data_IF_744588996357
#
_entry.id   IF_744588996357
#
_cell.length_a   1.000
_cell.length_b   1.000
_cell.length_c   1.000
_cell.angle_alpha   90.00
_cell.angle_beta   90.00
_cell.angle_gamma   90.00
#
_symmetry.space_group_name_H-M   'P 1'
#
loop_
_entity.id
_entity.type
_entity.pdbx_description
1 polymer ?
#
# COMPACT_ATOMS: atom_id res chain seq x y z
N UNK A 1 2.32 -48.11 9.06
CA UNK A 1 3.68 -47.35 9.63
C UNK A 1 4.12 -48.67 10.82
N UNK A 2 5.49 -48.58 10.40
CA UNK A 2 5.91 -49.47 11.02
C UNK A 2 6.09 -49.50 12.80
N UNK A 3 5.87 -50.45 13.10
CA UNK A 3 5.54 -50.73 14.66
C UNK A 3 6.81 -50.59 15.67
N UNK A 4 8.01 -50.44 14.73
CA UNK A 4 9.17 -50.33 15.23
C UNK A 4 9.75 -48.78 15.29
N UNK A 5 8.86 -47.60 14.58
CA UNK A 5 9.00 -46.88 14.02
C UNK A 5 7.97 -45.59 14.24
N UNK A 6 7.35 -45.60 15.45
CA UNK A 6 6.09 -44.95 15.33
C UNK A 6 6.57 -43.24 15.12
N UNK A 7 5.01 -42.71 14.30
CA UNK A 7 5.16 -41.12 13.67
C UNK A 7 5.42 -40.44 14.94
N UNK A 8 6.68 -39.35 14.93
CA UNK A 8 6.82 -38.30 15.91
C UNK A 8 6.68 -36.88 15.62
N UNK A 9 6.61 -37.02 14.30
CA UNK A 9 6.91 -35.73 13.30
C UNK A 9 5.97 -35.86 12.33
N UNK A 10 5.56 -34.15 12.20
CA UNK A 10 4.55 -34.18 10.81
C UNK A 10 5.08 -32.88 10.05
N UNK A 11 6.00 -33.01 8.61
CA UNK A 11 6.38 -31.56 7.96
C UNK A 11 5.43 -31.59 6.77
N UNK A 12 4.25 -30.41 7.18
CA UNK A 12 3.71 -30.57 5.77
C UNK A 12 4.00 -29.47 4.99
N UNK A 13 4.87 -29.91 3.66
CA UNK A 13 5.63 -29.23 2.92
C UNK A 13 4.88 -29.37 1.45
N UNK A 14 3.86 -29.88 1.51
CA UNK A 14 3.01 -29.82 0.08
C UNK A 14 2.21 -28.30 -0.52
N UNK A 15 2.60 -28.24 -1.43
CA UNK A 15 1.80 -26.72 -2.16
C UNK A 15 1.85 -26.65 -3.30
N UNK A 16 1.19 -26.33 -3.97
CA UNK A 16 0.99 -25.90 -5.92
C UNK A 16 0.57 -24.38 -5.81
N UNK A 17 1.05 -24.09 -6.93
CA UNK A 17 0.63 -21.82 -7.34
C UNK A 17 -0.16 -22.21 -8.65
N UNK A 18 -1.16 -21.63 -8.78
CA UNK A 18 -2.21 -21.38 -9.69
C UNK A 18 -2.28 -19.92 -9.28
N UNK A 19 -1.50 -19.27 -10.42
CA UNK A 19 -1.73 -17.53 -9.59
C UNK A 19 -2.97 -16.74 -10.95
N UNK A 20 -3.68 -15.91 -10.28
CA UNK A 20 -4.12 -14.80 -11.01
C UNK A 20 -4.90 -13.73 -10.23
N UNK A 21 -5.35 -12.89 -10.97
CA UNK A 21 -6.02 -11.79 -10.35
C UNK A 21 -7.04 -12.06 -9.53
N UNK A 22 -7.58 -11.79 -8.68
CA UNK A 22 -9.37 -12.47 -7.40
C UNK A 22 -9.95 -12.51 -8.61
N UNK A 23 -10.43 -11.37 -9.66
CA UNK A 23 -11.53 -11.11 -10.28
C UNK A 23 -11.52 -12.18 -11.53
N UNK A 24 -10.53 -13.02 -11.43
CA UNK A 24 -10.19 -13.89 -12.85
C UNK A 24 -9.98 -15.03 -11.96
N UNK A 25 -9.74 -15.37 -10.89
CA UNK A 25 -9.82 -17.07 -9.93
C UNK A 25 -10.78 -17.86 -10.59
N UNK A 26 -10.53 -18.77 -10.71
CA UNK A 26 -11.90 -19.68 -11.38
C UNK A 26 -11.90 -20.19 -9.89
N UNK A 27 -13.16 -21.64 -9.55
CA UNK A 27 -13.21 -22.18 -8.46
C UNK A 27 -12.04 -23.64 -8.95
N UNK A 28 -11.58 -23.77 -10.06
CA UNK A 28 -10.74 -24.84 -10.21
C UNK A 28 -9.22 -24.34 -9.70
N UNK A 29 -9.08 -22.91 -9.65
CA UNK A 29 -7.99 -22.48 -9.29
C UNK A 29 -7.53 -22.31 -8.06
N UNK A 30 -8.86 -21.67 -7.32
CA UNK A 30 -8.77 -21.91 -5.59
C UNK A 30 -8.64 -23.12 -5.54
N UNK A 31 -9.12 -24.40 -5.92
CA UNK A 31 -9.21 -25.38 -5.28
C UNK A 31 -7.94 -26.53 -5.30
N UNK A 32 -7.54 -25.81 -6.23
CA UNK A 32 -5.65 -26.85 -7.12
C UNK A 32 -5.13 -26.61 -6.03
N UNK A 33 -5.17 -25.25 -5.51
CA UNK A 33 -4.36 -24.28 -4.28
C UNK A 33 -4.63 -24.88 -2.96
N UNK A 34 -6.08 -24.68 -2.50
CA UNK A 34 -6.99 -25.07 -1.10
C UNK A 34 -6.51 -26.13 -1.26
N UNK A 35 -6.34 -27.23 -1.98
CA UNK A 35 -6.73 -28.91 -1.82
C UNK A 35 -4.95 -29.36 -1.28
N UNK A 36 -4.13 -28.96 -1.72
CA UNK A 36 -2.67 -28.94 -2.01
C UNK A 36 -2.11 -28.52 -0.31
N UNK A 37 -2.74 -27.60 0.36
CA UNK A 37 -2.19 -27.04 1.71
C UNK A 37 -3.79 -27.19 2.94
N UNK A 38 -4.30 -26.57 2.72
CA UNK A 38 -5.78 -27.15 3.33
C UNK A 38 -6.17 -28.48 3.58
N UNK A 39 -6.53 -29.22 2.57
CA UNK A 39 -7.04 -30.68 2.88
C UNK A 39 -6.14 -31.33 2.98
N UNK A 40 -4.82 -31.53 2.60
CA UNK A 40 -3.63 -32.01 3.05
C UNK A 40 -3.19 -31.84 4.58
N UNK A 41 -3.06 -30.28 5.09
CA UNK A 41 -2.61 -30.03 6.55
C UNK A 41 -4.04 -30.69 7.46
N UNK A 42 -5.37 -30.50 7.18
CA UNK A 42 -6.45 -30.69 7.62
C UNK A 42 -6.42 -32.52 7.99
N UNK A 43 -6.48 -33.45 7.07
CA UNK A 43 -6.47 -34.69 7.28
C UNK A 43 -4.89 -34.82 7.92
N UNK A 44 -3.77 -34.62 8.07
CA UNK A 44 -2.78 -34.90 8.81
C UNK A 44 -3.16 -34.63 9.92
N UNK A 45 -4.03 -33.28 10.23
CA UNK A 45 -4.53 -32.78 12.13
C UNK A 45 -4.82 -34.34 12.20
N UNK A 46 -6.49 -34.30 11.58
CA UNK A 46 -7.68 -35.14 12.42
C UNK A 46 -6.42 -36.47 12.67
N UNK A 47 -6.05 -36.92 11.78
CA UNK A 47 -5.34 -38.50 11.40
C UNK A 47 -4.48 -38.86 12.72
N UNK A 48 -3.60 -37.63 13.29
CA UNK A 48 -2.53 -37.73 14.60
C UNK A 48 -3.13 -37.18 15.32
N UNK A 49 -4.02 -36.30 15.29
CA UNK A 49 -4.61 -35.41 16.90
C UNK A 49 -4.21 -36.53 17.91
N UNK A 50 -4.83 -37.76 18.38
CA UNK A 50 -4.61 -38.90 19.25
C UNK A 50 -3.10 -39.36 19.34
N UNK A 51 -1.92 -38.68 17.99
CA UNK A 51 -0.46 -39.50 17.89
C UNK A 51 0.34 -38.62 18.92
N UNK A 52 1.11 -39.10 19.94
CA UNK A 52 2.28 -38.38 20.48
C UNK A 52 3.40 -37.82 19.55
N UNK A 53 3.01 -36.75 18.85
CA UNK A 53 3.79 -35.87 18.48
C UNK A 53 4.54 -35.31 19.12
N UNK A 54 6.21 -35.25 18.65
CA UNK A 54 7.16 -34.03 18.71
C UNK A 54 6.72 -32.53 17.98
N UNK A 55 6.23 -32.62 16.78
CA UNK A 55 6.39 -31.35 15.84
C UNK A 55 5.47 -31.77 15.19
N UNK A 56 4.66 -30.73 14.73
CA UNK A 56 3.75 -30.64 13.30
C UNK A 56 4.23 -29.00 12.98
N UNK A 57 4.97 -29.72 12.06
CA UNK A 57 5.18 -28.11 11.05
C UNK A 57 4.34 -27.86 9.75
N UNK A 58 4.28 -26.71 9.73
CA UNK A 58 3.99 -26.33 8.48
C UNK A 58 4.07 -25.52 7.84
N UNK A 59 4.30 -25.55 6.19
CA UNK A 59 4.79 -24.59 5.74
C UNK A 59 4.14 -23.61 4.84
N UNK A 60 4.54 -22.84 5.66
CA UNK A 60 3.40 -21.16 4.94
C UNK A 60 3.95 -20.63 4.30
N UNK A 61 3.58 -19.28 3.96
CA UNK A 61 4.22 -17.79 3.23
C UNK A 61 4.12 -16.86 3.47
N UNK A 62 4.97 -16.16 3.59
CA UNK A 62 4.59 -14.49 3.29
C UNK A 62 3.75 -14.10 2.70
N UNK A 63 3.24 -14.70 1.35
CA UNK A 63 2.19 -13.88 1.19
C UNK A 63 0.76 -14.40 1.72
N UNK A 64 0.71 -14.97 2.81
CA UNK A 64 -0.48 -15.05 3.78
C UNK A 64 -0.78 -13.70 4.70
N UNK A 65 0.41 -13.08 4.67
CA UNK A 65 0.87 -11.79 5.51
C UNK A 65 0.85 -10.79 4.99
N UNK A 66 1.77 -10.52 3.84
CA UNK A 66 2.04 -8.99 3.42
C UNK A 66 1.10 -9.43 2.28
N UNK A 67 0.27 -10.19 1.62
CA UNK A 67 -0.18 -10.28 0.21
C UNK A 67 0.99 -10.62 -0.84
N UNK A 68 0.52 -10.78 -2.30
CA UNK A 68 1.52 -11.02 -3.19
C UNK A 68 0.16 -10.88 -4.11
N UNK A 69 0.54 -10.11 -5.18
CA UNK A 69 -0.34 -9.41 -6.25
C UNK A 69 -0.66 -10.95 -7.33
N UNK A 70 -1.28 -10.97 -7.40
CA UNK A 70 -2.39 -12.28 -8.12
C UNK A 70 -1.85 -13.47 -7.12
N UNK A 71 -1.67 -13.65 -6.63
CA UNK A 71 -1.86 -14.89 -5.87
C UNK A 71 -2.61 -14.94 -4.24
N UNK A 72 -3.94 -14.24 -4.53
CA UNK A 72 -4.95 -14.58 -3.54
C UNK A 72 -5.65 -15.69 -2.95
N UNK A 73 -5.67 -16.60 -3.91
CA UNK A 73 -5.65 -18.29 -3.58
C UNK A 73 -4.53 -18.96 -2.92
N UNK A 74 -3.24 -18.52 -3.17
CA UNK A 74 -2.43 -18.98 -2.18
C UNK A 74 -1.73 -18.51 -0.86
N UNK A 75 -2.59 -16.97 -0.68
CA UNK A 75 -2.31 -16.37 0.17
C UNK A 75 -3.32 -17.00 1.60
N UNK A 76 -4.80 -17.33 0.88
CA UNK A 76 -5.70 -17.76 1.60
C UNK A 76 -5.32 -18.90 2.40
N UNK A 77 -4.62 -19.95 1.65
CA UNK A 77 -4.14 -21.47 1.77
C UNK A 77 -3.19 -20.91 2.83
N UNK A 78 -2.23 -20.25 2.82
CA UNK A 78 -1.50 -20.37 4.07
C UNK A 78 -2.08 -19.41 5.22
N UNK A 79 -2.61 -18.48 4.87
CA UNK A 79 -3.19 -18.12 5.85
C UNK A 79 -4.41 -19.27 7.10
N UNK A 80 -4.64 -20.39 6.53
CA UNK A 80 -5.21 -21.47 7.01
C UNK A 80 -4.52 -21.99 7.73
N UNK A 81 -3.38 -22.57 7.00
CA UNK A 81 -2.17 -23.13 7.58
C UNK A 81 -1.95 -22.24 9.16
N UNK A 82 -1.53 -21.13 8.87
CA UNK A 82 -1.25 -20.22 10.12
C UNK A 82 -2.43 -20.58 11.17
N UNK A 83 -3.46 -20.38 10.73
CA UNK A 83 -4.73 -20.79 12.06
C UNK A 83 -4.23 -22.24 12.35
N UNK A 84 -4.10 -22.90 11.49
CA UNK A 84 -4.46 -24.43 12.11
C UNK A 84 -3.54 -24.75 12.96
N UNK A 85 -1.99 -23.98 12.83
CA UNK A 85 -0.96 -24.43 14.39
C UNK A 85 -1.19 -23.10 15.05
N UNK A 86 -1.99 -22.24 15.34
CA UNK A 86 -2.45 -21.45 16.53
C UNK A 86 -3.85 -22.40 16.71
N UNK A 87 -4.68 -23.13 15.86
CA UNK A 87 -5.78 -23.99 16.89
C UNK A 87 -5.36 -25.03 17.11
N UNK A 88 -4.32 -25.82 16.36
CA UNK A 88 -3.50 -27.08 17.31
C UNK A 88 -2.73 -26.98 18.47
N UNK A 89 -2.11 -25.53 18.92
CA UNK A 89 -1.40 -25.41 20.03
C UNK A 89 -2.85 -25.05 21.74
N UNK A 90 -3.55 -23.98 20.82
CA UNK A 90 -5.06 -23.98 21.79
C UNK A 90 -5.62 -25.77 22.35
N UNK A 91 -5.28 -26.45 21.15
CA UNK A 91 -5.79 -28.04 22.08
C UNK A 91 -4.58 -28.39 22.93
N UNK A 92 -3.44 -28.23 23.29
CA UNK A 92 -2.48 -28.62 23.71
C UNK A 92 -1.52 -29.68 22.62
N UNK A 93 -1.87 -29.40 20.92
CA UNK A 93 -0.97 -30.22 20.57
C UNK A 93 -0.07 -29.33 19.79
N UNK A 94 1.04 -30.24 19.79
CA UNK A 94 2.01 -29.63 18.57
C UNK A 94 1.75 -29.16 17.64
N UNK A 95 2.38 -27.71 17.13
CA UNK A 95 1.48 -27.22 16.04
C UNK A 95 3.11 -25.61 15.61
N UNK A 96 3.29 -25.55 14.49
CA UNK A 96 4.45 -24.12 14.76
C UNK A 96 3.79 -24.13 12.38
N UNK A 97 3.60 -22.75 12.30
CA UNK A 97 3.48 -22.73 10.53
C UNK A 97 4.44 -21.68 10.75
N UNK A 98 5.35 -22.02 9.77
CA UNK A 98 6.74 -21.25 9.04
C UNK A 98 6.67 -20.34 8.18
N UNK A 99 6.37 -19.26 7.47
CA UNK A 99 5.38 -18.46 6.93
C UNK A 99 6.70 -17.78 6.40
N UNK A 100 7.64 -18.68 5.14
CA UNK A 100 8.56 -18.43 4.48
C UNK A 100 8.80 -17.07 3.88
N UNK A 101 10.14 -16.54 3.41
CA UNK A 101 10.11 -15.50 2.29
C UNK A 101 10.39 -16.25 1.49
N UNK A 102 11.31 -15.12 -0.27
CA UNK A 102 11.84 -15.96 -0.91
C UNK A 102 13.14 -16.71 -0.54
N UNK A 103 13.12 -17.79 -0.78
CA UNK A 103 14.43 -19.11 -1.26
C UNK A 103 15.26 -18.99 -2.62
N UNK A 104 15.97 -18.67 -2.85
CA UNK A 104 16.84 -18.05 -3.82
C UNK A 104 17.33 -19.74 -4.50
N UNK A 105 17.14 -20.58 -4.57
CA UNK A 105 17.27 -21.82 -5.11
C UNK A 105 15.90 -22.27 -5.47
N UNK A 106 15.38 -22.08 -6.57
CA UNK A 106 13.96 -22.15 -7.03
C UNK A 106 13.68 -23.77 -7.07
N UNK A 107 12.45 -23.85 -6.24
CA UNK A 107 11.48 -24.99 -6.33
C UNK A 107 10.95 -25.29 -7.68
N UNK A 108 10.28 -26.79 -7.62
CA UNK A 108 9.56 -26.65 -8.60
C UNK A 108 8.27 -25.74 -8.63
N UNK A 109 7.77 -24.84 -7.40
CA UNK A 109 6.68 -24.07 -7.36
C UNK A 109 7.34 -22.35 -7.51
N UNK A 110 8.31 -22.19 -7.15
CA UNK A 110 9.12 -21.28 -7.85
C UNK A 110 9.96 -21.07 -9.07
N UNK A 111 10.00 -22.19 -9.75
CA UNK A 111 10.74 -22.11 -10.75
C UNK A 111 10.25 -21.29 -11.92
N UNK A 112 9.18 -20.57 -11.70
CA UNK A 112 8.20 -20.03 -12.65
C UNK A 112 7.85 -18.11 -12.57
N UNK A 113 8.73 -18.32 -11.17
CA UNK A 113 9.26 -16.91 -10.46
C UNK A 113 10.44 -16.38 -11.57
N UNK A 114 9.70 -15.24 -12.26
CA UNK A 114 11.18 -14.57 -13.24
C UNK A 114 12.06 -14.12 -12.44
N UNK A 115 12.85 -13.66 -13.36
CA UNK A 115 13.70 -12.26 -12.23
C UNK A 115 13.59 -11.43 -12.04
N UNK A 116 11.72 -10.86 -12.75
CA UNK A 116 11.13 -9.64 -12.09
C UNK A 116 10.42 -9.87 -10.88
N UNK A 117 10.36 -10.92 -10.58
CA UNK A 117 9.25 -10.83 -9.28
C UNK A 117 10.48 -11.21 -8.29
N UNK A 118 11.42 -11.52 -8.27
CA UNK A 118 12.91 -11.71 -7.16
C UNK A 118 13.16 -10.78 -7.19
N UNK A 119 13.56 -9.26 -8.26
CA UNK A 119 13.83 -8.08 -8.15
C UNK A 119 12.69 -7.45 -7.79
N UNK A 120 11.32 -7.56 -7.79
CA UNK A 120 10.18 -7.18 -6.95
C UNK A 120 10.56 -7.03 -5.37
N UNK A 121 10.61 -7.98 -4.89
CA UNK A 121 10.68 -8.87 -3.36
C UNK A 121 12.29 -8.10 -2.95
N UNK A 122 13.01 -8.00 -3.32
CA UNK A 122 14.53 -7.49 -2.97
C UNK A 122 14.18 -6.05 -2.92
N UNK A 123 13.52 -4.99 -3.65
CA UNK A 123 13.16 -3.78 -3.75
C UNK A 123 12.11 -3.30 -2.61
N UNK A 124 11.50 -4.14 -1.90
CA UNK A 124 11.09 -4.06 -0.83
C UNK A 124 11.63 -4.59 0.68
N UNK A 125 12.81 -4.99 0.70
CA UNK A 125 13.80 -5.61 1.59
C UNK A 125 13.74 -6.48 1.76
N UNK A 126 12.96 -7.85 0.99
CA UNK A 126 12.88 -8.73 1.58
C UNK A 126 13.89 -9.65 0.31
N UNK A 127 14.68 -10.04 0.84
CA UNK A 127 16.20 -11.07 0.49
C UNK A 127 16.22 -12.02 0.29
N UNK A 128 16.80 -12.48 -0.75
CA UNK A 128 16.63 -14.31 -0.67
C UNK A 128 17.28 -15.03 -0.12
N UNK A 129 17.04 -15.99 0.78
CA UNK A 129 17.40 -17.09 1.66
C UNK A 129 18.11 -18.03 0.82
N UNK A 130 19.19 -18.55 1.02
CA UNK A 130 19.81 -19.87 0.82
C UNK A 130 19.27 -20.97 1.38
N UNK A 131 19.40 -22.42 1.18
CA UNK A 131 18.70 -23.41 1.61
C UNK A 131 19.23 -23.66 2.92
N UNK A 132 20.57 -23.22 3.08
CA UNK A 132 21.44 -23.37 4.85
C UNK A 132 20.29 -22.35 5.10
N UNK A 133 20.71 -21.23 5.27
CA UNK A 133 19.76 -20.42 6.33
C UNK A 133 18.46 -20.78 6.83
N UNK A 134 17.82 -21.51 5.41
CA UNK A 134 15.96 -21.51 5.41
C UNK A 134 16.65 -22.68 6.23
N UNK A 135 16.86 -23.75 6.47
CA UNK A 135 16.89 -24.40 7.13
C UNK A 135 17.43 -24.16 8.97
N UNK A 136 18.30 -23.23 8.68
CA UNK A 136 18.92 -22.25 10.35
C UNK A 136 17.27 -22.35 10.88
N UNK A 137 16.65 -21.39 10.01
CA UNK A 137 15.56 -20.73 10.55
C UNK A 137 14.50 -21.54 10.58
N UNK A 138 14.44 -22.70 10.21
CA UNK A 138 14.08 -23.85 10.33
C UNK A 138 13.72 -24.58 11.62
N UNK A 139 15.39 -24.98 12.29
CA UNK A 139 15.61 -25.55 13.62
C UNK A 139 15.35 -24.24 14.58
N UNK A 140 15.58 -23.19 14.24
CA UNK A 140 14.97 -21.81 15.03
C UNK A 140 12.99 -22.02 15.34
N UNK A 141 12.82 -22.04 14.24
CA UNK A 141 11.18 -21.94 14.08
C UNK A 141 10.51 -23.08 15.05
N UNK A 142 11.00 -24.34 14.80
CA UNK A 142 10.42 -25.52 15.39
C UNK A 142 11.00 -25.54 16.94
N UNK A 143 12.33 -24.70 17.42
CA UNK A 143 12.16 -24.32 18.60
C UNK A 143 10.99 -23.22 19.51
N UNK A 144 11.16 -22.59 18.90
CA UNK A 144 10.00 -21.12 19.00
C UNK A 144 9.15 -21.04 19.69
N UNK A 145 8.89 -21.00 20.75
CA UNK A 145 7.29 -20.99 21.29
C UNK A 145 6.64 -20.26 20.79
N UNK A 146 6.31 -20.68 19.32
CA UNK A 146 4.99 -19.17 18.49
C UNK A 146 4.04 -20.25 18.27
N UNK A 147 3.23 -19.84 17.40
CA UNK A 147 2.45 -21.15 17.29
C UNK A 147 2.77 -20.79 15.71
N UNK A 148 2.82 -19.12 14.88
CA UNK A 148 3.34 -19.20 14.21
C UNK A 148 4.59 -18.00 13.82
N UNK A 149 5.38 -18.22 12.81
CA UNK A 149 7.17 -17.35 12.44
C UNK A 149 6.87 -17.07 11.43
N UNK A 150 7.62 -15.66 11.03
CA UNK A 150 8.27 -15.39 9.91
C UNK A 150 9.18 -15.73 9.82
N UNK A 151 10.01 -16.61 8.68
CA UNK A 151 11.27 -17.11 8.33
C UNK A 151 11.59 -16.00 6.98
N UNK A 152 12.50 -14.79 7.50
CA UNK A 152 13.15 -14.24 5.94
C UNK A 152 13.98 -13.33 6.74
N UNK A 153 14.89 -12.89 5.41
CA UNK A 153 15.50 -12.28 5.07
C UNK A 153 15.89 -11.21 4.55
N UNK A 154 15.44 -9.63 5.87
CA UNK A 154 15.70 -8.29 5.54
C UNK A 154 16.81 -7.82 4.96
N UNK A 155 16.74 -6.64 4.20
CA UNK A 155 18.03 -5.91 3.77
C UNK A 155 17.26 -4.60 4.53
N UNK A 156 17.85 -4.40 5.08
CA UNK A 156 17.91 -3.62 5.84
C UNK A 156 17.56 -1.44 5.08
N UNK A 157 19.16 -2.22 4.40
CA UNK A 157 19.46 -0.50 3.54
C UNK A 157 18.25 -0.85 2.68
N UNK A 158 17.45 -1.56 2.03
CA UNK A 158 16.43 -1.67 1.15
C UNK A 158 15.16 -1.21 1.43
N UNK A 159 14.97 -1.80 2.75
CA UNK A 159 13.82 -1.10 3.69
C UNK A 159 14.02 -0.38 3.68
N UNK A 160 15.07 0.71 4.10
CA UNK A 160 15.21 2.28 4.58
C UNK A 160 15.12 2.81 3.54
N UNK A 161 15.66 2.66 2.06
CA UNK A 161 15.40 3.61 1.04
C UNK A 161 14.07 3.56 0.10
N UNK A 162 13.48 2.54 0.56
CA UNK A 162 11.81 2.96 0.36
C UNK A 162 10.87 2.63 1.19
N UNK A 163 10.90 3.81 1.88
CA UNK A 163 10.17 3.50 3.08
C UNK A 163 8.52 3.77 2.64
N UNK A 164 8.65 5.11 1.48
CA UNK A 164 7.22 5.47 1.24
C UNK A 164 6.66 4.25 -0.03
N UNK A 165 6.95 2.98 -0.18
CA UNK A 165 6.45 2.18 -0.95
C UNK A 165 6.48 0.37 -0.41
N UNK A 166 6.76 0.90 1.17
CA UNK A 166 6.44 -0.69 1.51
C UNK A 166 5.17 -0.96 2.17
N UNK A 167 4.68 -2.18 2.01
CA UNK A 167 3.18 -2.80 2.75
C UNK A 167 3.87 -1.80 4.38
N UNK A 168 2.60 -1.57 5.07
CA UNK A 168 2.66 -0.96 6.37
C UNK A 168 3.01 -1.93 7.47
N UNK A 169 3.31 -3.29 7.75
CA UNK A 169 3.95 -4.07 8.56
C UNK A 169 4.92 -3.95 8.28
N UNK A 170 5.79 -3.59 6.65
CA UNK A 170 7.15 -3.83 6.92
C UNK A 170 8.00 -1.83 7.18
N UNK A 171 7.00 -0.82 6.93
CA UNK A 171 7.41 0.31 7.67
C UNK A 171 7.73 0.22 8.94
N UNK A 172 6.93 -0.18 9.32
CA UNK A 172 7.33 -0.22 11.07
C UNK A 172 8.82 -0.94 11.74
N UNK A 173 9.27 -2.29 10.26
CA UNK A 173 10.63 -2.56 10.51
C UNK A 173 11.58 -1.53 10.04
N UNK A 174 11.43 -0.95 8.93
CA UNK A 174 12.37 0.40 8.47
C UNK A 174 12.41 1.42 9.70
N UNK A 175 11.01 1.77 10.66
CA UNK A 175 11.35 2.39 11.19
C UNK A 175 11.58 2.43 12.47
N UNK A 176 13.11 2.07 12.65
CA UNK A 176 13.62 1.78 13.95
C UNK A 176 13.95 3.41 14.29
N UNK A 177 14.04 3.45 15.84
CA UNK A 177 13.82 4.78 16.56
C UNK A 177 15.25 5.65 16.25
N UNK A 178 15.17 6.43 15.46
CA UNK A 178 15.99 7.65 15.52
C UNK A 178 15.28 8.49 16.78
N UNK A 179 16.13 8.63 17.58
CA UNK A 179 15.74 10.12 18.56
C UNK A 179 15.13 10.71 17.56
N UNK A 180 13.77 10.73 18.43
CA UNK A 180 13.09 11.93 18.17
C UNK A 180 12.82 13.21 18.45
N UNK A 181 13.79 14.13 17.95
CA UNK A 181 13.99 15.89 18.63
C UNK A 181 12.66 16.10 18.09
N UNK A 182 11.74 16.41 19.14
CA UNK A 182 10.20 16.78 18.26
C UNK A 182 10.65 18.13 17.11
N UNK A 183 9.91 18.02 16.27
CA UNK A 183 10.03 19.63 15.90
C UNK A 183 8.62 19.36 14.88
N UNK A 184 7.37 20.33 14.85
CA UNK A 184 6.44 20.19 14.13
C UNK A 184 5.60 19.74 12.59
N UNK A 185 6.88 18.83 12.49
CA UNK A 185 7.26 19.01 10.63
C UNK A 185 6.00 17.47 9.95
N UNK A 186 5.62 17.05 10.84
CA UNK A 186 4.63 15.71 10.93
C UNK A 186 3.58 15.62 9.99
N UNK A 187 2.91 17.07 9.93
CA UNK A 187 1.89 17.04 9.04
C UNK A 187 2.29 17.86 7.20
N UNK A 188 3.57 17.97 7.48
CA UNK A 188 4.45 18.37 6.23
C UNK A 188 4.53 17.56 5.43
N UNK A 189 4.85 16.11 5.61
CA UNK A 189 5.45 15.34 4.75
C UNK A 189 4.90 14.80 3.67
N UNK A 190 3.73 14.81 3.75
CA UNK A 190 2.60 13.75 3.12
C UNK A 190 1.75 14.93 1.87
N UNK A 191 2.38 16.50 1.82
CA UNK A 191 2.19 17.58 1.06
C UNK A 191 3.27 18.09 0.71
N UNK A 192 4.67 17.44 1.11
CA UNK A 192 5.82 17.71 0.44
C UNK A 192 6.13 16.73 -0.59
N UNK A 193 5.67 15.64 -0.61
CA UNK A 193 6.17 14.66 -2.35
C UNK A 193 5.43 15.20 -3.14
N UNK A 194 4.47 15.39 -3.15
CA UNK A 194 2.73 16.07 -3.81
C UNK A 194 3.34 16.85 -4.38
N UNK A 195 3.81 18.17 -3.34
CA UNK A 195 4.42 19.74 -3.84
C UNK A 195 5.58 19.35 -4.12
N UNK A 196 6.23 18.13 -3.63
CA UNK A 196 8.14 18.13 -4.70
C UNK A 196 7.87 17.76 -6.09
N UNK A 197 6.86 16.81 -6.78
CA UNK A 197 6.49 16.36 -7.82
C UNK A 197 5.74 18.27 -8.51
N UNK A 198 4.87 18.38 -7.76
CA UNK A 198 4.62 19.86 -8.83
C UNK A 198 5.41 21.36 -8.53
N UNK A 199 6.55 21.24 -7.61
CA UNK A 199 6.88 22.42 -7.42
C UNK A 199 8.92 22.08 -8.40
N UNK A 200 8.73 20.80 -8.70
CA UNK A 200 9.53 20.29 -10.18
C UNK A 200 9.09 20.65 -11.37
N UNK A 201 7.78 20.91 -11.28
CA UNK A 201 7.06 21.22 -12.70
C UNK A 201 6.81 22.92 -12.76
N UNK A 202 6.36 23.28 -11.79
CA UNK A 202 6.51 24.83 -11.19
C UNK A 202 7.79 25.65 -11.89
N UNK A 203 7.28 26.62 -12.84
CA UNK A 203 8.64 27.10 -13.55
C UNK A 203 9.01 26.48 -14.80
N UNK A 204 8.53 25.28 -14.89
CA UNK A 204 9.22 24.68 -16.25
C UNK A 204 7.84 24.97 -17.56
N UNK A 205 8.99 24.69 -18.58
CA UNK A 205 7.85 25.25 -19.85
C UNK A 205 7.15 23.85 -20.10
N UNK A 206 6.06 24.25 -20.89
CA UNK A 206 4.83 22.72 -21.45
C UNK A 206 5.77 21.83 -22.13
N UNK A 207 6.87 21.92 -22.87
CA UNK A 207 7.51 21.23 -23.50
C UNK A 207 8.68 20.37 -22.14
N UNK A 208 9.14 20.86 -21.25
CA UNK A 208 10.02 20.83 -20.27
C UNK A 208 9.16 19.91 -19.50
N UNK A 209 7.73 20.17 -18.95
CA UNK A 209 6.99 19.64 -17.95
C UNK A 209 6.62 18.47 -18.63
N UNK A 210 5.98 18.09 -19.65
CA UNK A 210 5.64 17.04 -20.66
C UNK A 210 7.20 16.00 -20.45
N UNK A 211 8.41 16.36 -21.32
CA UNK A 211 9.62 15.51 -20.92
C UNK A 211 9.49 15.11 -19.45
N UNK A 212 9.75 15.77 -17.91
CA UNK A 212 9.95 15.48 -17.12
C UNK A 212 8.79 14.54 -16.76
N UNK A 213 7.37 14.60 -16.75
CA UNK A 213 6.39 13.78 -16.78
C UNK A 213 6.61 12.56 -17.93
N UNK A 214 7.00 12.07 -18.78
CA UNK A 214 7.45 11.42 -19.73
C UNK A 214 8.63 10.51 -18.73
N UNK A 215 9.22 10.91 -18.57
CA UNK A 215 10.41 9.86 -17.80
C UNK A 215 9.88 9.59 -16.00
N UNK A 216 9.00 10.23 -15.62
CA UNK A 216 8.19 9.89 -14.65
C UNK A 216 7.53 8.72 -15.02
N UNK A 217 6.76 8.86 -16.10
CA UNK A 217 6.12 7.03 -16.76
C UNK A 217 7.16 6.26 -16.77
N UNK A 218 7.84 6.83 -17.78
CA UNK A 218 8.91 5.56 -18.28
C UNK A 218 10.09 4.84 -17.27
N UNK A 219 10.06 5.56 -16.06
CA UNK A 219 11.09 5.22 -14.88
C UNK A 219 9.94 4.22 -13.98
N UNK A 220 8.38 4.55 -13.93
CA UNK A 220 7.33 3.27 -13.22
C UNK A 220 7.48 2.28 -13.96
N UNK A 221 7.40 2.52 -15.21
CA UNK A 221 7.01 1.52 -16.39
C UNK A 221 8.57 0.43 -16.25
N UNK A 222 9.81 1.35 -16.43
CA UNK A 222 10.81 0.48 -16.37
C UNK A 222 11.13 -0.32 -15.01
N UNK A 223 10.50 -0.11 -14.31
CA UNK A 223 10.84 -0.96 -13.01
C UNK A 223 9.23 -1.79 -12.71
N UNK A 224 7.71 -1.56 -13.33
CA UNK A 224 6.93 -2.93 -13.54
C UNK A 224 7.70 -3.91 -14.29
N UNK A 225 8.54 -3.49 -15.39
CA UNK A 225 9.32 -4.86 -16.60
C UNK A 225 10.11 -5.25 -16.23
N UNK A 226 10.62 -4.53 -14.98
CA UNK A 226 11.97 -5.16 -14.19
C UNK A 226 13.41 -4.81 -15.19
N UNK A 227 13.24 -3.71 -15.83
CA UNK A 227 14.43 -3.23 -16.69
C UNK A 227 15.20 -1.96 -15.93
N UNK A 228 16.47 -2.35 -16.22
CA UNK A 228 17.25 -1.32 -14.99
C UNK A 228 17.97 -0.17 -15.72
N UNK A 229 17.06 0.31 -16.82
CA UNK A 229 17.36 1.50 -17.74
C UNK A 229 16.11 1.80 -18.13
N UNK A 230 15.31 3.19 -17.78
CA UNK A 230 14.75 4.22 -18.93
C UNK A 230 14.61 3.84 -20.06
N UNK A 231 15.65 4.17 -20.55
CA UNK A 231 16.03 4.24 -22.10
C UNK A 231 15.76 2.71 -23.29
N UNK A 232 15.14 1.88 -22.54
CA UNK A 232 15.17 0.29 -23.00
C UNK A 232 13.12 0.86 -23.11
N UNK A 233 13.07 1.83 -22.45
CA UNK A 233 11.32 1.95 -22.59
C UNK A 233 11.20 3.22 -23.23
N UNK A 234 10.71 2.42 -24.52
CA UNK A 234 10.13 3.65 -25.52
C UNK A 234 8.82 4.55 -25.39
N UNK A 235 8.97 5.48 -25.50
CA UNK A 235 8.13 6.70 -25.40
C UNK A 235 6.82 6.43 -25.87
N UNK A 236 6.84 6.32 -27.12
CA UNK A 236 5.70 6.28 -28.23
C UNK A 236 5.02 4.40 -28.47
N UNK A 237 5.73 3.40 -27.92
CA UNK A 237 5.54 2.09 -28.36
C UNK A 237 4.04 2.06 -27.19
N UNK A 238 3.45 1.16 -27.66
CA UNK A 238 2.22 0.65 -26.82
C UNK A 238 2.98 -0.22 -25.91
N UNK A 239 2.11 0.13 -24.86
CA UNK A 239 2.53 -0.92 -23.51
C UNK A 239 1.93 -2.11 -23.27
N UNK A 240 1.71 -2.58 -23.88
CA UNK A 240 1.39 -4.07 -24.64
C UNK A 240 2.17 -4.87 -25.76
N UNK A 241 2.67 -4.02 -26.34
CA UNK A 241 4.37 -4.48 -27.38
C UNK A 241 5.25 -4.39 -26.37
N UNK A 242 5.26 -3.38 -24.97
CA UNK A 242 6.57 -3.65 -24.28
C UNK A 242 6.71 -4.77 -23.31
N UNK A 243 5.23 -5.33 -23.03
CA UNK A 243 5.15 -6.40 -22.48
C UNK A 243 4.34 -6.14 -21.31
N UNK A 244 3.42 -5.53 -21.22
CA UNK A 244 2.59 -5.47 -19.90
C UNK A 244 1.32 -6.11 -20.41
N UNK A 245 1.14 -7.02 -19.43
CA UNK A 245 -0.26 -7.67 -19.19
C UNK A 245 -1.45 -6.69 -18.03
N UNK A 246 -2.60 -7.70 -17.83
CA UNK A 246 -3.52 -7.48 -16.48
C UNK A 246 -2.72 -7.00 -15.92
N UNK A 247 -2.05 -7.48 -15.38
CA UNK A 247 -1.51 -7.69 -13.78
C UNK A 247 -0.14 -6.06 -13.40
N UNK A 248 0.56 -6.22 -14.39
CA UNK A 248 1.84 -5.27 -14.76
C UNK A 248 1.01 -3.72 -14.35
N UNK A 249 -0.40 -3.50 -15.37
CA UNK A 249 -1.14 -2.76 -15.92
C UNK A 249 -1.65 -2.30 -14.23
N UNK A 250 -2.19 -2.74 -13.72
CA UNK A 250 -2.76 -2.35 -12.05
C UNK A 250 -1.22 -1.91 -11.17
N UNK A 251 -0.27 -2.73 -11.47
CA UNK A 251 0.68 -2.83 -10.58
C UNK A 251 1.27 -1.00 -10.96
N UNK A 252 1.41 -0.96 -12.76
CA UNK A 252 1.97 0.61 -12.87
C UNK A 252 1.01 1.74 -12.55
N UNK A 253 -0.27 1.48 -12.74
CA UNK A 253 -1.34 2.73 -12.19
C UNK A 253 -1.10 2.69 -10.39
N UNK A 254 -0.81 1.58 -9.72
CA UNK A 254 -0.67 1.86 -8.35
C UNK A 254 0.17 2.51 -8.00
N UNK A 255 1.32 2.67 -9.01
CA UNK A 255 2.90 3.11 -8.70
C UNK A 255 2.39 4.76 -9.12
N UNK A 256 2.14 4.85 -10.37
CA UNK A 256 1.87 6.17 -10.71
C UNK A 256 0.57 7.25 -9.69
N UNK A 257 -0.45 6.59 -9.02
CA UNK A 257 -1.32 7.02 -8.04
C UNK A 257 -0.08 7.49 -7.06
N UNK A 258 0.96 6.81 -6.64
CA UNK A 258 1.45 6.81 -5.49
C UNK A 258 2.62 8.27 -5.98
N UNK A 259 3.51 7.75 -6.76
CA UNK A 259 3.93 9.15 -7.77
C UNK A 259 3.76 10.31 -7.49
N UNK A 260 1.80 10.57 -8.14
CA UNK A 260 1.20 11.48 -8.45
C UNK A 260 -0.03 11.99 -7.72
N UNK A 261 -0.13 11.10 -6.55
CA UNK A 261 -1.16 11.14 -5.67
C UNK A 261 -2.39 11.55 -6.71
N UNK A 262 -2.65 11.04 -7.70
CA UNK A 262 -3.97 10.91 -8.73
C UNK A 262 -5.03 9.80 -8.29
N UNK A 263 -6.33 10.28 -8.52
CA UNK A 263 -6.99 9.00 -8.69
C UNK A 263 -6.87 9.02 -10.24
N UNK A 264 -6.65 7.59 -10.41
CA UNK A 264 -5.97 7.39 -11.48
C UNK A 264 -7.12 6.11 -11.97
N UNK A 265 -7.91 5.73 -13.25
CA UNK A 265 -8.96 5.44 -13.52
C UNK A 265 -8.33 3.60 -13.89
N UNK A 266 -9.12 2.44 -13.36
CA UNK A 266 -8.68 1.34 -13.85
C UNK A 266 -8.15 0.93 -14.86
N UNK A 267 -8.93 1.29 -16.22
CA UNK A 267 -8.38 1.15 -17.88
C UNK A 267 -7.34 1.95 -18.31
N UNK A 268 -6.60 3.36 -17.35
CA UNK A 268 -5.63 3.90 -17.63
C UNK A 268 -4.78 3.30 -18.80
N UNK A 269 -4.21 2.21 -18.75
CA UNK A 269 -3.25 1.79 -19.80
C UNK A 269 -3.93 1.37 -21.23
N UNK A 270 -5.04 1.12 -20.92
CA UNK A 270 -6.24 1.25 -22.53
C UNK A 270 -6.54 2.51 -22.99
N UNK A 271 -7.06 3.43 -22.06
CA UNK A 271 -7.18 4.77 -22.73
C UNK A 271 -5.89 5.53 -22.98
N UNK A 272 -4.71 5.54 -22.44
CA UNK A 272 -3.28 6.00 -22.84
C UNK A 272 -1.99 4.88 -22.69
N UNK A 273 -2.24 4.35 -24.57
CA UNK A 273 -2.00 3.02 -24.11
C UNK A 273 0.24 3.34 -24.48
N UNK A 274 0.79 4.47 -24.64
CA UNK A 274 1.71 4.75 -24.66
C UNK A 274 2.92 5.77 -23.26
N UNK A 275 3.78 5.58 -22.98
CA UNK A 275 4.11 6.43 -21.55
C UNK A 275 4.22 8.18 -22.26
N UNK A 276 4.12 8.55 -23.65
CA UNK A 276 3.84 9.65 -23.64
C UNK A 276 2.69 10.18 -23.59
N UNK A 277 1.86 9.69 -23.96
CA UNK A 277 -0.08 9.66 -24.30
C UNK A 277 -0.25 9.77 -22.31
N UNK A 278 0.02 8.48 -21.86
CA UNK A 278 -0.01 8.68 -20.28
C UNK A 278 0.31 9.86 -19.90
N UNK A 279 1.37 10.21 -19.83
CA UNK A 279 2.56 11.65 -19.60
C UNK A 279 1.61 12.67 -19.50
N UNK A 280 1.07 13.01 -20.88
CA UNK A 280 -0.22 13.88 -20.94
C UNK A 280 -1.34 14.53 -20.31
N UNK A 281 -2.03 12.87 -20.22
CA UNK A 281 -3.17 12.92 -19.10
C UNK A 281 -2.58 13.18 -18.03
N UNK A 282 -1.48 12.58 -17.55
CA UNK A 282 -1.60 13.40 -16.14
C UNK A 282 -0.55 14.77 -15.99
N UNK A 283 -0.31 15.10 -16.88
CA UNK A 283 -0.37 16.97 -17.39
C UNK A 283 -1.89 17.59 -16.87
N UNK A 284 -2.75 17.14 -17.84
CA UNK A 284 -3.60 17.81 -17.62
C UNK A 284 -4.42 17.68 -16.31
N UNK A 285 -4.13 16.32 -16.12
CA UNK A 285 -5.05 16.06 -14.35
C UNK A 285 -4.10 16.97 -13.22
N UNK A 286 -3.01 16.78 -13.53
CA UNK A 286 -2.08 17.67 -12.13
C UNK A 286 -2.39 19.32 -12.69
N UNK A 287 -2.28 19.41 -13.87
CA UNK A 287 -2.94 21.49 -14.27
C UNK A 287 -4.07 21.77 -13.61
N UNK A 288 -5.26 20.53 -13.56
CA UNK A 288 -6.44 20.43 -13.21
C UNK A 288 -6.77 20.33 -11.48
N UNK A 289 -5.41 19.76 -10.63
CA UNK A 289 -5.30 19.54 -9.51
C UNK A 289 -4.84 20.74 -8.62
N UNK A 290 -3.46 21.38 -9.15
CA UNK A 290 -3.40 22.55 -8.84
C UNK A 290 -3.97 23.82 -8.81
N UNK A 291 -5.29 23.86 -9.92
CA UNK A 291 -6.12 24.27 -10.32
C UNK A 291 -7.20 24.38 -9.08
N UNK A 292 -7.14 23.88 -7.81
CA UNK A 292 -7.80 24.16 -6.71
C UNK A 292 -8.21 26.15 -6.84
N UNK A 293 -9.03 26.68 -7.21
CA UNK A 293 -9.65 27.87 -7.16
C UNK A 293 -8.77 28.63 -5.75
N UNK A 294 -8.11 29.24 -6.61
CA UNK A 294 -7.09 30.24 -5.20
C UNK A 294 -8.00 31.21 -4.60
N UNK A 295 -8.32 30.31 -3.42
CA UNK A 295 -9.45 31.20 -3.16
C UNK A 295 -9.39 32.47 -2.61
N UNK A 296 -8.27 32.77 -2.23
CA UNK A 296 -7.60 34.15 -1.74
C UNK A 296 -7.49 34.65 -3.25
N UNK A 297 -7.03 34.26 -4.46
CA UNK A 297 -7.37 34.93 -5.50
C UNK A 297 -9.15 35.44 -5.58
N UNK A 298 -9.93 34.49 -5.47
CA UNK A 298 -11.00 34.95 -5.74
C UNK A 298 -11.93 35.97 -4.78
N UNK A 299 -11.43 35.67 -3.55
CA UNK A 299 -11.44 36.55 -2.12
C UNK A 299 -11.23 38.34 -2.64
N UNK A 300 -9.78 38.46 -3.16
CA UNK A 300 -9.27 39.26 -3.25
C UNK A 300 -9.89 40.19 -4.89
N UNK A 301 -10.61 39.10 -6.15
CA UNK A 301 -11.41 39.41 -6.89
C UNK A 301 -12.67 40.09 -6.46
N UNK A 302 -13.68 39.55 -5.24
CA UNK A 302 -14.89 39.86 -4.58
C UNK A 302 -14.49 40.62 -3.91
N UNK A 303 -13.59 41.30 -3.34
CA UNK A 303 -12.73 42.32 -2.39
C UNK A 303 -12.75 43.99 -3.26
N UNK A 304 -12.10 43.45 -4.87
CA UNK A 304 -12.10 44.64 -5.65
C UNK A 304 -13.81 45.03 -6.64
N UNK A 305 -14.44 44.00 -6.64
CA UNK A 305 -15.69 43.87 -6.78
C UNK A 305 -16.32 44.40 -6.18
N UNK A 306 -16.58 44.65 -4.62
CA UNK A 306 -17.05 45.39 -3.70
C UNK A 306 -17.09 46.74 -3.30
N UNK A 307 -15.24 46.93 -3.86
CA UNK A 307 -14.95 48.43 -3.81
C UNK A 307 -14.97 49.05 -4.77
N UNK A 308 -15.48 48.95 -5.92
CA UNK A 308 -15.88 49.39 -7.13
C UNK A 308 -17.43 49.64 -7.49
N UNK A 309 -18.14 48.78 -6.46
CA UNK A 309 -19.58 49.01 -5.88
C UNK A 309 -19.62 50.00 -4.88
N UNK A 310 -19.21 50.06 -4.26
CA UNK A 310 -19.36 51.00 -3.34
C UNK A 310 -19.15 52.59 -3.23
N UNK A 311 -17.94 52.45 -4.41
CA UNK A 311 -17.40 53.46 -5.10
C UNK A 311 -18.46 54.28 -5.63
N UNK A 312 -19.42 53.88 -6.59
CA UNK A 312 -20.48 54.05 -7.40
C UNK A 312 -21.02 55.20 -7.09
N UNK A 313 -21.17 56.50 -7.99
CA UNK A 313 -22.13 57.79 -7.12
C UNK A 313 -23.23 57.96 -7.63
N UNK A 314 -24.11 56.53 -7.73
CA UNK A 314 -25.56 56.55 -7.76
C UNK A 314 -26.08 55.26 -6.15
N UNK A 315 -25.02 54.89 -5.35
CA UNK A 315 -25.00 54.59 -4.17
C UNK A 315 -25.13 55.66 -2.97
N UNK A 316 -26.72 55.55 -2.82
CA UNK A 316 -27.21 56.48 -1.30
C UNK A 316 -26.30 56.03 0.18
N UNK A 317 -26.39 57.13 1.18
CA UNK A 317 -26.15 56.61 2.47
C UNK A 317 -27.00 55.60 3.07
N UNK A 318 -28.19 55.49 2.69
CA UNK A 318 -29.26 54.11 3.09
C UNK A 318 -28.73 52.58 2.70
N UNK A 319 -28.33 52.65 0.99
CA UNK A 319 -27.69 51.42 0.41
C UNK A 319 -26.08 51.00 1.02
N UNK A 320 -25.51 52.12 1.12
CA UNK A 320 -24.24 51.76 2.17
C UNK A 320 -24.44 51.45 3.35
N UNK A 321 -25.61 51.53 4.12
CA UNK A 321 -26.40 51.34 5.46
C UNK A 321 -26.42 49.96 5.31
N UNK A 322 -27.12 49.28 4.71
CA UNK A 322 -27.99 47.81 4.42
C UNK A 322 -26.50 47.24 4.10
N UNK A 323 -25.53 47.58 2.98
CA UNK A 323 -24.24 46.58 2.57
C UNK A 323 -23.67 46.32 4.27
N UNK A 324 -23.14 47.30 4.78
CA UNK A 324 -22.35 47.56 6.08
C UNK A 324 -23.48 46.04 7.13
N UNK A 325 -24.50 46.29 7.33
CA UNK A 325 -25.42 45.57 8.09
C UNK A 325 -25.08 44.21 7.68
N UNK A 326 -25.07 43.76 6.42
CA UNK A 326 -25.17 42.35 6.06
C UNK A 326 -23.64 41.69 5.62
N UNK A 327 -22.79 42.80 5.92
CA UNK A 327 -20.77 42.63 6.21
C UNK A 327 -20.82 41.93 7.10
N UNK A 328 -21.86 42.28 8.41
CA UNK A 328 -21.84 42.64 10.07
C UNK A 328 -22.01 40.97 10.30
N UNK A 329 -23.14 41.16 9.74
CA UNK A 329 -23.71 39.55 9.73
C UNK A 329 -23.15 38.89 9.42
N UNK A 330 -22.59 38.59 7.94
CA UNK A 330 -21.15 37.30 8.09
C UNK A 330 -20.33 37.11 8.83
N UNK A 331 -19.81 38.47 8.75
CA UNK A 331 -18.38 38.91 9.75
C UNK A 331 -18.96 37.83 11.36
N UNK A 332 -20.40 38.26 11.98
CA UNK A 332 -20.46 37.18 12.92
C UNK A 332 -20.63 35.99 12.62
N UNK A 333 -21.30 35.60 11.97
CA UNK A 333 -21.91 34.13 11.80
C UNK A 333 -20.18 33.75 11.39
N UNK A 334 -19.18 34.00 10.71
CA UNK A 334 -17.78 33.82 10.83
C UNK A 334 -16.90 33.05 12.34
N UNK A 335 -17.44 34.38 13.22
CA UNK A 335 -16.58 34.32 14.65
C UNK A 335 -17.37 33.33 15.26
N UNK A 336 -18.86 33.20 15.39
CA UNK A 336 -19.26 31.85 16.04
C UNK A 336 -18.53 30.45 16.22
N UNK A 337 -17.89 30.20 15.23
CA UNK A 337 -17.00 28.90 15.47
C UNK A 337 -16.06 29.29 16.26
N UNK A 338 -15.35 29.98 16.33
CA UNK A 338 -14.33 30.48 17.06
C UNK A 338 -14.16 30.34 19.20
N UNK A 339 -15.72 30.43 18.92
CA UNK A 339 -16.06 30.39 20.65
C UNK A 339 -15.74 28.91 21.22
N UNK A 340 -16.18 27.62 20.28
CA UNK A 340 -15.71 26.45 20.55
C UNK A 340 -14.50 26.11 20.90
N UNK A 341 -13.29 26.81 20.09
CA UNK A 341 -12.11 26.59 20.07
C UNK A 341 -11.32 27.38 20.76
N UNK A 342 -11.77 28.44 21.71
CA UNK A 342 -11.15 29.30 22.94
C UNK A 342 -11.98 28.78 24.25
N UNK A 343 -12.94 28.13 24.35
CA UNK A 343 -13.44 27.80 25.51
C UNK A 343 -12.98 27.35 27.00
N UNK A 344 -12.49 27.79 27.85
CA UNK A 344 -11.44 27.03 29.27
C UNK A 344 -12.41 25.57 29.10
N UNK A 345 -11.90 25.22 29.87
CA UNK A 345 -12.19 24.00 30.37
C UNK A 345 -13.44 23.83 31.27
N UNK A 346 -13.76 24.41 32.23
CA UNK A 346 -14.71 25.04 33.58
C UNK A 346 -15.84 25.52 32.53
N UNK A 347 -15.89 26.09 31.48
CA UNK A 347 -17.21 26.61 30.40
C UNK A 347 -17.79 25.26 29.69
N UNK A 348 -16.62 24.29 29.21
CA UNK A 348 -17.53 22.90 28.64
C UNK A 348 -18.50 21.95 29.36
N UNK A 349 -17.84 22.21 31.24
CA UNK A 349 -18.51 21.37 31.87
C UNK A 349 -19.70 21.86 32.42
N UNK A 350 -20.47 23.53 32.05
CA UNK A 350 -20.87 24.30 32.53
C UNK A 350 -22.14 24.03 31.32
N UNK A 351 -21.86 23.87 30.49
CA UNK A 351 -22.41 23.41 29.23
C UNK A 351 -23.56 22.03 29.24
N UNK A 352 -22.25 21.32 30.25
CA UNK A 352 -22.88 19.91 29.72
C UNK A 352 -23.87 19.14 31.10
N UNK A 353 -23.34 20.14 32.24
CA UNK A 353 -24.62 20.27 33.54
C UNK A 353 -26.06 20.78 32.90
N UNK A 354 -26.23 21.87 31.88
CA UNK A 354 -27.33 22.29 31.93
C UNK A 354 -28.36 21.07 30.79
N UNK A 355 -27.40 20.31 29.89
CA UNK A 355 -28.32 19.42 29.25
C UNK A 355 -28.64 18.43 29.56
N UNK A 356 -27.95 17.87 31.14
CA UNK A 356 -28.47 16.73 32.05
C UNK A 356 -29.56 16.65 33.04
N UNK A 357 -29.80 18.34 33.04
CA UNK A 357 -30.41 18.48 34.10
C UNK A 357 -32.45 19.19 34.00
N UNK A 358 -33.06 18.15 33.36
CA UNK A 358 -34.54 18.32 33.48
C UNK A 358 -35.58 16.52 33.34
#
# INVERSE_FOLDING_TARGET
MPARYPLRGVIHAAGVLDDGLIASLTPQRVDTVLRAKIDGAWNLHELTRGLNLSTFVLFSSMAGIIGTAGQGNYAAANSFLDGLAVHRRALGLPGVSVAWGLWEQASAMTRHLGERDKARMSRVGLATLSTEHALELFDAAVVADRAVVVATRLDANALTSNSAALPPLLGELAARPKRRVISDADAGDNIAAATGLVARLHGLSAEQRQRELVDVVRSNAATVLGRSSTADINAHRAFQELGFDSLTAVELRNRLKTATWLTLSPTLIFDYPSPAALAEHLGIRLATATAQPDLMRRFDDLARELDKLINRPDWTHEDKGKLSGRLHDILADLSADDDITTASESQLFAILDEELGS
#
